data_IF_437539458720
#
_entry.id   IF_437539458720
#
_cell.length_a   1.000
_cell.length_b   1.000
_cell.length_c   1.000
_cell.angle_alpha   90.00
_cell.angle_beta   90.00
_cell.angle_gamma   90.00
#
_symmetry.space_group_name_H-M   'P 1'
#
loop_
_entity.id
_entity.type
_entity.pdbx_description
1 polymer ?
#
# COMPACT_ATOMS: atom_id res chain seq x y z
N UNK A 1 16.12 3.62 -21.75
CA UNK A 1 15.01 3.28 -22.39
C UNK A 1 15.35 3.04 -23.86
N UNK A 2 15.55 2.01 -24.32
CA UNK A 2 15.97 1.96 -25.47
C UNK A 2 17.31 2.55 -25.74
N UNK A 3 17.79 3.49 -26.37
CA UNK A 3 18.71 4.49 -26.46
C UNK A 3 19.21 5.72 -25.44
N UNK A 4 18.14 5.88 -25.17
CA UNK A 4 17.76 6.90 -23.47
C UNK A 4 18.42 6.70 -22.92
N UNK A 5 18.96 7.28 -21.64
CA UNK A 5 19.94 7.38 -20.80
C UNK A 5 19.23 8.84 -19.37
N UNK A 6 19.36 8.21 -18.46
CA UNK A 6 19.29 8.85 -17.23
C UNK A 6 19.32 8.79 -15.71
N UNK A 7 20.48 9.56 -15.35
CA UNK A 7 20.84 9.38 -14.18
C UNK A 7 19.84 9.82 -12.81
N UNK A 8 19.44 8.72 -12.23
CA UNK A 8 18.20 8.92 -11.45
C UNK A 8 19.18 8.81 -9.59
N UNK A 9 18.40 10.05 -9.41
CA UNK A 9 19.65 10.08 -7.46
C UNK A 9 17.59 10.15 -7.04
N UNK A 10 17.45 9.72 -5.70
CA UNK A 10 16.44 9.16 -5.51
C UNK A 10 16.36 7.84 -4.29
N UNK A 11 15.35 7.95 -3.27
CA UNK A 11 14.83 7.08 -2.46
C UNK A 11 14.40 6.02 -2.91
N UNK A 12 14.74 4.25 -2.34
CA UNK A 12 13.94 3.35 -3.43
C UNK A 12 13.37 2.36 -2.04
N UNK A 13 12.51 1.87 -2.34
CA UNK A 13 12.18 0.47 -1.29
C UNK A 13 12.47 -0.69 -1.97
N UNK A 14 12.57 -1.84 -0.96
CA UNK A 14 12.93 -3.04 -1.50
C UNK A 14 11.69 -4.27 -0.59
N UNK A 15 10.78 -4.81 -1.05
CA UNK A 15 10.12 -5.56 -0.58
C UNK A 15 11.28 -6.78 -0.69
N UNK A 16 11.20 -7.92 0.15
CA UNK A 16 11.42 -9.62 -0.21
C UNK A 16 10.33 -10.34 0.65
N UNK A 17 9.96 -11.35 -0.23
CA UNK A 17 8.63 -12.31 0.63
C UNK A 17 8.58 -13.23 -0.23
N UNK A 18 8.59 -14.61 0.67
CA UNK A 18 9.15 -15.94 0.50
C UNK A 18 7.64 -16.88 0.77
N UNK A 19 7.71 -17.83 0.18
CA UNK A 19 7.11 -19.00 0.32
C UNK A 19 6.08 -19.10 -0.62
N UNK A 20 4.93 -20.40 -0.89
CA UNK A 20 3.87 -20.36 -1.90
C UNK A 20 3.06 -19.40 -2.16
N UNK A 21 3.30 -18.68 -3.03
CA UNK A 21 2.71 -17.29 -3.38
C UNK A 21 1.43 -17.35 -4.47
N UNK A 22 0.44 -17.59 -3.47
CA UNK A 22 -1.38 -17.55 -4.02
C UNK A 22 -1.57 -16.29 -3.52
N UNK A 23 -1.74 -15.41 -4.52
CA UNK A 23 -2.07 -13.88 -4.52
C UNK A 23 -3.81 -13.60 -3.90
N UNK A 24 -4.74 -15.40 -4.27
CA UNK A 24 -5.76 -16.16 -3.49
C UNK A 24 -5.75 -16.01 -2.16
N UNK A 25 -4.68 -16.08 -1.44
CA UNK A 25 -4.42 -16.44 0.07
C UNK A 25 -4.60 -15.16 0.85
N UNK A 26 -4.82 -13.88 0.19
CA UNK A 26 -5.04 -12.38 0.62
C UNK A 26 -6.34 -11.88 0.39
N UNK A 27 -7.53 -11.99 1.66
CA UNK A 27 -8.78 -11.34 1.30
C UNK A 27 -8.62 -10.22 0.72
N UNK A 28 -8.21 -9.27 1.37
CA UNK A 28 -7.30 -8.11 0.90
C UNK A 28 -6.19 -7.50 1.89
N UNK A 29 -5.69 -6.43 0.97
CA UNK A 29 -4.65 -5.90 1.82
C UNK A 29 -4.93 -4.56 1.18
N UNK A 30 -3.63 -3.38 2.15
CA UNK A 30 -3.37 -2.38 1.77
C UNK A 30 -1.95 -2.05 2.20
N UNK A 31 -1.35 -2.07 1.19
CA UNK A 31 0.46 -1.65 1.15
C UNK A 31 1.08 -0.15 1.49
N UNK A 32 1.59 0.82 2.20
CA UNK A 32 1.66 1.60 1.96
C UNK A 32 3.30 1.74 1.87
N UNK A 33 4.19 2.22 0.84
CA UNK A 33 5.43 2.89 1.04
C UNK A 33 5.87 4.19 0.50
N UNK A 34 6.77 4.68 1.34
CA UNK A 34 7.14 6.10 1.34
C UNK A 34 8.60 6.12 1.70
N UNK A 35 9.27 7.20 1.10
CA UNK A 35 10.17 8.06 1.69
C UNK A 35 9.81 9.68 1.51
N UNK A 36 10.26 10.08 2.80
CA UNK A 36 10.68 11.67 3.18
C UNK A 36 11.93 12.37 3.09
N UNK A 37 12.53 12.31 2.28
CA UNK A 37 14.00 12.94 2.33
C UNK A 37 14.76 11.42 2.42
N UNK A 38 15.93 12.15 3.35
CA UNK A 38 16.90 11.14 3.58
C UNK A 38 17.09 10.16 4.69
N UNK A 39 16.05 11.10 5.68
CA UNK A 39 15.97 10.08 7.30
C UNK A 39 14.77 9.90 7.66
N UNK A 40 13.67 9.82 6.91
CA UNK A 40 12.07 9.52 7.26
C UNK A 40 11.50 8.11 6.15
N UNK A 41 11.05 7.63 6.78
CA UNK A 41 10.12 6.29 5.18
C UNK A 41 9.17 5.69 6.12
N UNK A 42 8.29 5.30 5.24
CA UNK A 42 7.02 4.44 5.53
C UNK A 42 6.97 3.01 5.14
N UNK A 43 7.17 1.63 5.64
CA UNK A 43 6.21 0.41 5.08
C UNK A 43 4.85 0.21 6.38
N UNK A 44 3.65 -0.08 5.58
CA UNK A 44 2.81 0.15 6.47
C UNK A 44 2.32 -0.85 5.41
N UNK A 45 1.58 -2.40 6.22
CA UNK A 45 0.73 -3.36 5.32
C UNK A 45 -0.23 -3.46 6.74
N UNK A 46 -1.54 -3.51 5.95
CA UNK A 46 -2.92 -3.47 6.55
C UNK A 46 -3.38 -4.58 5.86
N UNK A 47 -3.81 -5.79 6.36
CA UNK A 47 -3.88 -7.14 5.62
C UNK A 47 -5.25 -7.65 6.60
N UNK A 48 -6.45 -7.97 6.00
CA UNK A 48 -7.22 -9.56 6.32
C UNK A 48 -7.44 -10.41 5.64
N UNK A 49 -7.82 -11.31 6.58
CA UNK A 49 -7.88 -12.69 5.90
C UNK A 49 -9.92 -13.13 5.46
N UNK A 50 -10.17 -13.69 5.36
CA UNK A 50 -11.47 -14.33 4.71
C UNK A 50 -12.51 -14.33 5.85
N UNK A 51 -12.09 -14.78 7.26
CA UNK A 51 -12.16 -14.65 8.76
C UNK A 51 -12.58 -13.27 9.05
N UNK A 52 -12.13 -12.23 8.36
CA UNK A 52 -11.83 -10.78 8.93
C UNK A 52 -11.23 -10.72 10.06
N UNK A 53 -9.82 -11.22 10.59
CA UNK A 53 -8.89 -10.97 11.08
C UNK A 53 -8.29 -9.60 10.51
N UNK A 54 -7.99 -9.43 11.08
CA UNK A 54 -7.18 -7.54 10.73
C UNK A 54 -5.70 -7.85 11.16
N UNK A 55 -5.17 -7.89 10.44
CA UNK A 55 -3.00 -8.07 10.68
C UNK A 55 -2.64 -6.77 10.25
N UNK A 56 -1.98 -6.15 10.93
CA UNK A 56 -1.12 -4.84 11.25
C UNK A 56 -0.08 -4.97 10.82
N UNK A 57 1.50 -4.61 10.40
CA UNK A 57 2.70 -4.28 10.16
C UNK A 57 3.47 -3.38 9.84
N UNK A 58 4.27 -2.99 10.48
CA UNK A 58 4.98 -2.24 9.44
C UNK A 58 6.13 -1.36 10.61
N UNK A 59 6.67 -0.45 9.65
CA UNK A 59 7.62 0.15 10.35
C UNK A 59 7.98 1.82 9.84
N UNK A 60 7.80 2.50 10.63
CA UNK A 60 7.91 4.11 10.77
C UNK A 60 9.63 4.58 10.69
N UNK A 61 10.50 5.13 9.49
CA UNK A 61 11.54 5.73 10.12
C UNK A 61 11.51 6.78 10.32
N UNK A 62 11.95 7.30 11.13
CA UNK A 62 12.74 8.96 11.36
C UNK A 62 13.94 9.15 12.06
N UNK A 63 14.53 9.93 11.74
CA UNK A 63 16.20 10.23 11.93
C UNK A 63 17.13 9.51 12.12
N UNK A 64 16.70 8.64 11.45
CA UNK A 64 17.11 6.82 10.67
C UNK A 64 17.36 6.09 11.06
N UNK A 65 15.99 6.45 12.46
CA UNK A 65 15.52 5.15 13.01
C UNK A 65 14.57 4.27 13.11
N UNK A 66 14.23 3.34 12.81
CA UNK A 66 13.03 2.33 12.81
C UNK A 66 12.56 2.12 14.03
N UNK A 67 11.02 2.76 14.09
CA UNK A 67 10.10 2.14 14.93
C UNK A 67 9.05 1.62 14.58
N UNK A 68 8.41 0.11 15.06
CA UNK A 68 7.33 -0.40 14.84
C UNK A 68 6.49 0.59 15.08
N UNK A 69 5.29 0.34 14.22
CA UNK A 69 3.98 0.55 13.95
C UNK A 69 3.61 -0.54 14.60
N UNK A 70 2.34 -0.16 16.13
CA UNK A 70 1.96 -0.45 17.32
C UNK A 70 0.50 -0.13 16.81
N UNK A 71 -0.16 0.21 15.89
CA UNK A 71 -1.32 0.80 15.67
C UNK A 71 -1.77 1.28 14.37
N UNK A 72 -2.79 1.38 13.70
CA UNK A 72 -2.88 1.96 12.14
C UNK A 72 -4.20 2.35 11.60
N UNK A 73 -4.49 3.43 11.35
CA UNK A 73 -5.85 3.60 10.95
C UNK A 73 -5.79 3.74 8.96
N UNK A 74 -6.51 3.66 8.10
CA UNK A 74 -6.23 3.89 6.65
C UNK A 74 -7.89 4.20 6.50
N UNK A 75 -8.09 5.91 5.93
CA UNK A 75 -9.16 6.40 4.94
C UNK A 75 -8.63 6.37 3.76
N UNK A 76 -9.36 6.04 2.81
CA UNK A 76 -9.88 5.86 1.62
C UNK A 76 -10.56 6.44 0.61
N UNK A 77 -10.35 7.38 -0.55
CA UNK A 77 -11.53 8.12 -1.14
C UNK A 77 -10.81 7.85 -2.05
N UNK A 78 -12.07 7.42 -2.83
CA UNK A 78 -12.87 6.23 -4.29
C UNK A 78 -13.21 7.28 -5.39
N UNK A 79 -12.66 7.12 -6.08
CA UNK A 79 -13.69 7.57 -8.08
C UNK A 79 -14.80 6.44 -8.12
N UNK A 80 -15.31 7.11 -9.04
CA UNK A 80 -16.49 5.93 -9.58
C UNK A 80 -16.50 4.69 -9.89
N UNK A 81 -15.01 4.41 -10.42
CA UNK A 81 -13.98 3.14 -10.83
C UNK A 81 -14.00 2.28 -9.39
N UNK A 82 -13.63 3.22 -8.37
CA UNK A 82 -13.71 2.37 -7.30
C UNK A 82 -11.74 2.25 -6.57
N UNK A 83 -11.42 3.14 -7.84
CA UNK A 83 -9.48 3.19 -7.70
C UNK A 83 -9.26 4.90 -6.78
N UNK A 84 -8.31 4.33 -5.59
CA UNK A 84 -8.25 5.22 -5.28
C UNK A 84 -7.65 6.46 -5.70
N UNK A 85 -8.01 7.35 -4.79
CA UNK A 85 -7.74 9.32 -5.52
C UNK A 85 -6.96 9.59 -4.04
N UNK A 86 -7.16 9.42 -2.83
CA UNK A 86 -6.11 10.05 -1.99
C UNK A 86 -6.26 8.90 -1.19
N UNK A 87 -5.30 9.48 0.11
CA UNK A 87 -5.10 8.08 1.08
C UNK A 87 -4.73 8.86 2.79
N UNK A 88 -5.73 9.02 3.40
CA UNK A 88 -5.09 9.51 4.69
C UNK A 88 -4.92 8.19 5.79
N UNK A 89 -3.72 8.45 5.91
CA UNK A 89 -2.93 6.97 7.45
C UNK A 89 -2.78 8.01 8.63
N UNK A 90 -3.64 7.11 9.53
CA UNK A 90 -2.85 7.62 10.94
C UNK A 90 -2.22 6.26 11.25
N UNK A 91 -0.94 6.63 12.17
CA UNK A 91 0.27 5.61 12.58
C UNK A 91 0.76 6.09 13.77
N UNK A 92 0.72 4.97 14.56
CA UNK A 92 1.02 5.20 16.25
C UNK A 92 1.96 4.44 16.06
N UNK A 93 3.73 4.64 16.72
CA UNK A 93 4.29 3.44 17.47
C UNK A 93 4.17 3.85 18.78
N UNK A 94 5.67 3.36 19.66
CA UNK A 94 6.10 3.30 21.03
C UNK A 94 5.85 5.09 20.92
N UNK A 95 6.61 5.68 20.22
CA UNK A 95 7.21 7.13 20.10
C UNK A 95 6.31 7.96 20.22
N UNK A 96 5.37 7.94 19.12
CA UNK A 96 4.64 9.26 18.41
C UNK A 96 3.64 8.70 17.67
N UNK A 97 2.57 9.39 17.37
CA UNK A 97 1.61 9.47 16.65
C UNK A 97 1.90 10.54 15.14
N UNK A 98 1.47 9.89 14.44
CA UNK A 98 1.79 10.77 12.96
C UNK A 98 0.13 10.05 11.77
N UNK A 99 0.11 12.06 11.03
CA UNK A 99 -0.89 11.34 10.14
C UNK A 99 0.15 11.87 8.57
N UNK A 100 0.08 10.82 8.11
CA UNK A 100 0.59 11.59 6.52
C UNK A 100 -0.98 10.81 5.45
N UNK A 101 -1.20 12.07 4.60
CA UNK A 101 -1.64 11.80 3.65
C UNK A 101 -1.18 11.61 2.37
N UNK A 102 -1.72 11.11 1.30
CA UNK A 102 -1.48 10.79 0.31
C UNK A 102 -2.46 11.10 -1.05
N UNK A 103 -1.70 11.57 -2.08
CA UNK A 103 -2.47 11.87 -3.29
C UNK A 103 -2.31 10.93 -4.58
N UNK A 104 -3.28 10.21 -5.05
CA UNK A 104 -2.78 8.88 -6.14
C UNK A 104 -2.48 10.12 -7.19
N UNK A 105 -1.03 10.38 -7.68
CA UNK A 105 -0.98 10.45 -9.05
C UNK A 105 -1.38 9.44 -10.84
N UNK A 106 -0.72 8.74 -10.07
CA UNK A 106 -0.77 7.56 -11.30
C UNK A 106 -1.27 5.73 -10.96
N UNK A 107 -2.06 5.69 -11.27
CA UNK A 107 -2.98 3.85 -11.28
C UNK A 107 -2.18 2.94 -12.44
N UNK A 108 -1.58 1.73 -12.10
CA UNK A 108 -1.59 0.58 -13.17
C UNK A 108 -2.72 -0.20 -12.23
N UNK A 109 -3.51 -0.35 -13.29
CA UNK A 109 -5.03 -1.22 -13.02
C UNK A 109 -4.79 -2.61 -13.48
N UNK A 110 -3.85 -3.60 -12.29
CA UNK A 110 -3.85 -4.68 -12.81
C UNK A 110 -4.99 -5.91 -12.49
N UNK A 111 -4.83 -7.28 -12.94
CA UNK A 111 -5.67 -8.04 -12.38
C UNK A 111 -4.91 -9.52 -12.83
N UNK A 112 -5.03 -10.34 -11.80
CA UNK A 112 -4.59 -11.77 -11.49
C UNK A 112 -5.44 -12.73 -11.80
N UNK A 113 -5.95 -13.59 -12.61
CA UNK A 113 -6.95 -14.68 -12.39
C UNK A 113 -5.95 -15.87 -12.95
N UNK A 114 -6.80 -16.88 -11.80
CA UNK A 114 -6.04 -18.46 -11.02
C UNK A 114 -7.25 -19.39 -11.25
N UNK A 115 -7.17 -20.28 -12.04
CA UNK A 115 -8.58 -21.76 -11.95
C UNK A 115 -7.75 -22.46 -10.44
N UNK A 116 -8.77 -23.10 -9.92
CA UNK A 116 -8.36 -23.98 -8.70
C UNK A 116 -9.85 -24.43 -8.64
N UNK A 117 -9.62 -25.96 -8.64
CA UNK A 117 -10.88 -27.26 -8.46
C UNK A 117 -12.12 -26.17 -9.55
N UNK A 118 -11.69 -26.20 -10.98
CA UNK A 118 -12.53 -25.50 -11.65
C UNK A 118 -13.57 -24.34 -11.68
N UNK A 119 -12.82 -23.77 -10.45
CA UNK A 119 -13.32 -22.32 -9.93
C UNK A 119 -12.33 -21.60 -10.50
N UNK A 120 -12.66 -20.03 -11.22
CA UNK A 120 -11.51 -19.04 -11.35
C UNK A 120 -11.81 -17.95 -10.01
N UNK A 121 -10.59 -17.66 -9.82
CA UNK A 121 -10.38 -16.98 -8.91
C UNK A 121 -9.92 -15.60 -9.27
N UNK A 122 -10.79 -14.26 -8.94
CA UNK A 122 -10.12 -12.90 -9.84
C UNK A 122 -9.28 -12.07 -8.48
N UNK A 123 -8.03 -11.63 -8.41
CA UNK A 123 -8.01 -10.80 -7.62
C UNK A 123 -7.66 -9.43 -8.70
N UNK A 124 -7.85 -8.49 -7.64
CA UNK A 124 -7.59 -6.98 -8.40
C UNK A 124 -6.21 -6.46 -7.86
N UNK A 125 -5.65 -6.06 -8.40
CA UNK A 125 -3.97 -5.48 -8.44
C UNK A 125 -4.13 -3.81 -8.27
N UNK A 126 -4.02 -2.91 -7.45
CA UNK A 126 -3.75 -1.34 -7.57
C UNK A 126 -2.34 -1.30 -7.16
N UNK A 127 -1.65 -0.90 -8.43
CA UNK A 127 -0.58 -0.13 -7.86
C UNK A 127 -0.18 1.09 -8.17
N UNK A 128 -0.23 2.42 -7.14
CA UNK A 128 -0.33 3.41 -7.53
C UNK A 128 0.63 4.35 -6.98
N UNK A 129 1.14 5.03 -7.90
CA UNK A 129 2.69 6.04 -7.61
C UNK A 129 1.64 7.38 -7.09
N UNK A 130 2.25 7.38 -5.84
CA UNK A 130 1.48 8.44 -4.19
C UNK A 130 2.61 9.63 -4.41
N UNK A 131 2.24 10.85 -4.22
CA UNK A 131 2.18 12.08 -3.14
C UNK A 131 2.24 12.44 -1.95
N UNK A 132 3.01 12.06 -1.20
CA UNK A 132 2.75 12.01 0.18
C UNK A 132 3.45 13.53 0.95
N UNK A 133 2.32 13.39 1.96
CA UNK A 133 2.69 14.92 2.76
C UNK A 133 2.35 13.92 4.08
N UNK A 134 3.37 14.64 5.06
CA UNK A 134 4.04 14.32 6.75
C UNK A 134 2.93 14.97 7.35
N UNK A 135 2.47 15.01 8.36
CA UNK A 135 1.69 16.33 9.28
C UNK A 135 2.43 17.73 9.49
N UNK A 136 4.13 17.37 9.56
CA UNK A 136 4.69 18.52 9.50
C UNK A 136 5.21 19.77 7.89
N UNK A 137 4.43 18.97 6.72
CA UNK A 137 4.51 19.54 5.73
C UNK A 137 5.80 19.21 5.09
N UNK A 138 6.58 17.73 5.23
CA UNK A 138 7.53 17.28 4.28
C UNK A 138 6.47 16.65 3.54
N UNK A 139 7.44 16.68 2.21
CA UNK A 139 6.94 16.34 1.46
C UNK A 139 7.57 14.61 1.18
N UNK A 140 6.96 13.88 0.39
CA UNK A 140 7.45 12.52 0.01
C UNK A 140 6.76 11.74 -1.13
N UNK A 141 7.31 10.79 -1.69
CA UNK A 141 6.70 9.74 -2.60
C UNK A 141 7.01 8.38 -2.30
N UNK A 142 6.16 7.49 -2.99
CA UNK A 142 5.98 6.23 -2.99
C UNK A 142 4.99 5.63 -3.64
N UNK A 143 4.82 4.49 -2.88
CA UNK A 143 3.64 3.52 -3.53
C UNK A 143 2.31 3.26 -2.92
N UNK A 144 1.11 3.06 -3.24
CA UNK A 144 0.08 2.53 -2.49
C UNK A 144 -0.03 1.33 -3.51
N UNK A 145 -0.43 0.21 -2.67
CA UNK A 145 -0.55 -1.04 -2.94
C UNK A 145 -2.03 -1.49 -2.72
N UNK A 146 -3.22 -1.89 -3.48
CA UNK A 146 -4.33 -2.50 -3.52
C UNK A 146 -4.27 -3.93 -3.80
N UNK A 147 -4.43 -4.97 -2.83
CA UNK A 147 -5.05 -6.43 -3.84
C UNK A 147 -6.23 -6.46 -2.96
N UNK A 148 -7.11 -7.46 -3.13
CA UNK A 148 -8.27 -7.38 -3.31
C UNK A 148 -9.14 -8.29 -4.37
N UNK A 149 -9.72 -9.55 -3.36
CA UNK A 149 -10.42 -10.73 -3.81
C UNK A 149 -11.87 -9.64 -5.00
N UNK A 150 -12.11 -10.10 -6.31
CA UNK A 150 -13.35 -9.61 -6.51
C UNK A 150 -14.47 -10.54 -6.44
N UNK A 151 -15.19 -10.61 -5.44
CA UNK A 151 -16.60 -11.03 -5.71
C UNK A 151 -17.77 -10.55 -6.34
N UNK A 152 -18.30 -11.23 -7.44
CA UNK A 152 -19.64 -10.68 -8.02
C UNK A 152 -19.06 -9.13 -8.98
N UNK A 153 -17.60 -9.52 -8.88
CA UNK A 153 -17.14 -8.02 -9.91
C UNK A 153 -16.70 -6.90 -8.70
N UNK A 154 -17.08 -7.04 -7.56
CA UNK A 154 -16.89 -6.47 -6.44
C UNK A 154 -15.26 -6.17 -5.51
N UNK A 155 -14.98 -5.58 -5.60
CA UNK A 155 -13.71 -5.81 -4.61
C UNK A 155 -13.56 -5.92 -3.08
N UNK A 156 -13.59 -6.61 -2.77
CA UNK A 156 -13.69 -7.01 -1.07
C UNK A 156 -13.50 -6.44 -0.04
N UNK A 157 -12.36 -5.72 -0.53
CA UNK A 157 -11.76 -4.47 0.33
C UNK A 157 -12.50 -2.65 0.17
N UNK A 158 -13.64 -2.42 -0.66
CA UNK A 158 -14.41 -1.82 -1.15
C UNK A 158 -15.65 -1.61 0.02
N UNK A 159 -16.34 -0.32 0.61
CA UNK A 159 -14.99 0.67 0.89
C UNK A 159 -14.51 0.27 1.82
N UNK A 160 -13.09 0.40 1.88
CA UNK A 160 -12.26 0.74 3.50
C UNK A 160 -12.02 2.14 3.77
#
# INVERSE_FOLDING_TARGET
MGDQSWDIDGHGWRDHSWGPRYWTNIYYYRLFVANFGDDRGLMMLKRIDREGNTHRRGVLMVDNQYEQIVDMDVFTEWDDKKEPVSVQLGIRTENRKVRINGTILTVAPLRNHREINGETLECRIVEAFTEWTWDDGRPGIGITEYIEFLEDGEPVGYPL
#
